data_IF_881939104961
#
_entry.id   IF_881939104961
#
_cell.length_a   1.000
_cell.length_b   1.000
_cell.length_c   1.000
_cell.angle_alpha   90.00
_cell.angle_beta   90.00
_cell.angle_gamma   90.00
#
_symmetry.space_group_name_H-M   'P 1'
#
loop_
_entity.id
_entity.type
_entity.pdbx_description
1 polymer ?
#
# COMPACT_ATOMS: atom_id res chain seq x y z
N UNK A 1 17.87 -10.55 16.97
CA UNK A 1 17.63 -9.10 16.82
C UNK A 1 16.25 -9.06 17.59
N UNK A 2 15.57 -7.75 17.57
CA UNK A 2 14.44 -7.94 18.50
C UNK A 2 13.48 -7.74 17.40
N UNK A 3 12.29 -8.15 17.36
CA UNK A 3 11.36 -7.78 16.40
C UNK A 3 10.27 -6.45 16.67
N UNK A 4 10.16 -5.87 15.74
CA UNK A 4 8.98 -4.66 16.32
C UNK A 4 8.23 -4.26 14.90
N UNK A 5 7.32 -3.90 15.27
CA UNK A 5 6.37 -3.72 14.40
C UNK A 5 6.98 -2.19 13.08
N UNK A 6 7.51 -1.55 13.76
CA UNK A 6 7.78 -0.12 12.76
C UNK A 6 9.04 0.38 13.43
N UNK A 7 10.35 0.57 12.42
CA UNK A 7 10.87 2.14 12.99
C UNK A 7 10.14 3.31 12.28
N UNK A 8 9.54 4.16 13.17
CA UNK A 8 9.46 5.50 12.22
C UNK A 8 10.86 6.67 12.99
N UNK A 9 11.31 7.25 11.92
CA UNK A 9 12.30 8.04 11.58
C UNK A 9 12.00 10.11 11.13
N UNK A 10 12.72 10.38 12.11
CA UNK A 10 12.46 12.01 12.00
C UNK A 10 13.63 12.85 11.81
N UNK A 11 13.41 13.58 11.10
CA UNK A 11 15.13 14.39 11.33
C UNK A 11 15.50 14.84 12.67
N UNK A 12 14.39 15.99 12.86
CA UNK A 12 14.60 16.93 13.93
C UNK A 12 13.33 16.64 15.21
N UNK A 13 13.62 17.42 16.49
CA UNK A 13 12.66 16.72 17.91
C UNK A 13 11.69 17.48 17.48
N UNK A 14 11.52 18.16 17.05
CA UNK A 14 10.40 18.99 16.93
C UNK A 14 9.69 18.28 15.96
N UNK A 15 10.20 17.64 14.70
CA UNK A 15 9.33 16.36 14.34
C UNK A 15 9.01 15.02 14.61
N UNK A 16 9.73 14.61 16.13
CA UNK A 16 9.57 13.81 16.78
C UNK A 16 8.40 14.02 17.95
N UNK A 17 8.40 15.57 18.82
CA UNK A 17 7.43 15.66 19.93
C UNK A 17 6.42 15.33 19.70
N UNK A 18 5.58 15.90 18.82
CA UNK A 18 3.77 15.17 18.52
C UNK A 18 3.43 13.41 19.22
N UNK A 19 4.64 12.60 19.08
CA UNK A 19 4.14 11.53 18.90
C UNK A 19 4.23 10.70 20.90
N UNK A 20 5.11 11.90 21.34
CA UNK A 20 4.54 11.82 22.79
C UNK A 20 2.99 12.26 23.07
N UNK A 21 2.63 12.60 22.92
CA UNK A 21 1.27 13.33 23.10
C UNK A 21 0.42 12.46 22.43
N UNK A 22 0.50 11.36 21.36
CA UNK A 22 -0.32 11.22 20.24
C UNK A 22 -0.37 9.28 20.89
N UNK A 23 0.37 9.19 21.90
CA UNK A 23 0.56 7.83 22.66
C UNK A 23 0.26 8.01 24.00
N UNK A 24 -0.55 8.21 24.73
CA UNK A 24 -0.72 8.35 26.12
C UNK A 24 -0.89 6.80 26.67
N UNK A 25 -1.12 6.13 25.85
CA UNK A 25 -1.11 4.45 26.34
C UNK A 25 0.37 3.60 26.41
N UNK A 26 1.09 4.19 25.45
CA UNK A 26 1.98 3.73 25.60
C UNK A 26 3.18 3.61 26.62
N UNK A 27 3.71 2.59 27.01
CA UNK A 27 5.19 2.82 27.81
C UNK A 27 6.24 3.21 26.82
N UNK A 28 6.87 4.20 27.22
CA UNK A 28 8.05 4.56 26.97
C UNK A 28 9.52 4.19 27.28
N UNK A 29 10.58 3.60 26.92
CA UNK A 29 11.62 3.24 27.56
C UNK A 29 12.96 3.88 26.12
N UNK A 30 14.27 4.93 26.90
CA UNK A 30 15.00 5.38 26.06
C UNK A 30 15.33 4.20 25.38
N UNK A 31 16.51 4.08 24.11
CA UNK A 31 17.53 3.39 23.62
C UNK A 31 18.68 3.93 23.34
N UNK A 32 19.29 3.47 23.87
CA UNK A 32 20.75 4.33 23.59
C UNK A 32 21.68 4.17 22.53
N UNK A 33 21.84 5.66 21.80
CA UNK A 33 22.19 5.65 20.63
C UNK A 33 23.62 6.08 20.40
N UNK A 34 24.32 6.03 19.16
CA UNK A 34 25.75 6.71 19.24
C UNK A 34 25.33 8.15 18.59
N UNK A 35 24.60 8.64 17.94
CA UNK A 35 23.81 9.82 18.08
C UNK A 35 23.07 10.05 17.88
N UNK A 36 22.12 11.50 17.99
CA UNK A 36 20.84 11.17 18.04
C UNK A 36 19.81 10.86 19.21
N UNK A 37 18.71 10.27 18.80
CA UNK A 37 17.88 9.53 20.09
C UNK A 37 17.27 9.16 19.48
N UNK A 38 16.85 7.79 20.74
CA UNK A 38 15.39 6.88 19.96
C UNK A 38 15.09 6.75 21.33
N UNK A 39 13.73 6.24 21.52
CA UNK A 39 13.15 5.38 22.18
C UNK A 39 11.88 4.23 21.65
N UNK A 40 11.80 3.84 22.93
CA UNK A 40 10.90 2.23 21.95
C UNK A 40 9.74 2.55 22.99
N UNK A 41 8.37 2.29 22.00
CA UNK A 41 6.85 3.23 22.58
C UNK A 41 6.57 1.00 22.73
N UNK A 42 6.23 0.88 23.75
CA UNK A 42 4.96 -0.44 23.83
C UNK A 42 3.80 -0.15 23.97
N UNK A 43 2.82 -1.13 23.34
CA UNK A 43 1.49 -1.67 24.36
C UNK A 43 0.79 -2.69 23.43
N UNK A 44 0.49 -3.58 24.02
CA UNK A 44 0.38 -5.21 24.16
C UNK A 44 1.44 -6.11 23.40
N UNK A 45 1.08 -6.24 22.24
CA UNK A 45 1.87 -6.92 20.84
C UNK A 45 2.64 -5.94 20.25
N UNK A 46 2.09 -4.48 20.39
CA UNK A 46 2.88 -3.49 19.71
C UNK A 46 4.22 -2.68 20.14
N UNK A 47 5.00 -2.81 19.58
CA UNK A 47 6.45 -2.39 19.54
C UNK A 47 6.68 -1.26 18.51
N UNK A 48 7.16 0.04 18.77
CA UNK A 48 7.51 1.09 17.63
C UNK A 48 8.96 1.84 18.29
N UNK A 49 9.62 1.57 17.24
CA UNK A 49 11.38 2.41 18.13
C UNK A 49 10.78 4.00 17.20
N UNK A 50 11.39 4.32 17.68
CA UNK A 50 11.25 5.75 17.04
C UNK A 50 12.75 6.51 17.62
N UNK A 51 13.60 6.94 16.25
CA UNK A 51 14.44 7.48 15.58
C UNK A 51 14.59 8.76 15.48
N UNK A 52 15.03 9.97 16.32
CA UNK A 52 15.81 10.99 15.67
C UNK A 52 17.19 11.17 15.43
N UNK A 53 17.21 11.72 14.12
CA UNK A 53 18.66 11.29 13.29
C UNK A 53 19.66 12.59 13.46
N UNK A 54 18.66 13.77 13.39
CA UNK A 54 19.39 14.99 12.58
C UNK A 54 19.49 14.76 11.51
N UNK A 55 19.63 16.27 10.84
CA UNK A 55 19.18 16.39 9.65
C UNK A 55 20.49 15.85 8.77
N UNK A 56 20.04 15.60 7.64
CA UNK A 56 20.79 15.17 6.33
C UNK A 56 20.79 13.69 6.32
N UNK A 57 21.37 13.26 5.07
CA UNK A 57 21.20 11.97 4.33
C UNK A 57 22.61 10.85 5.04
N UNK A 58 23.04 11.58 5.35
CA UNK A 58 24.25 10.88 6.33
C UNK A 58 23.94 10.56 7.82
N UNK A 59 23.18 11.24 8.74
CA UNK A 59 23.07 11.25 9.72
C UNK A 59 21.64 10.22 9.76
N UNK A 60 21.12 10.10 8.87
CA UNK A 60 19.56 9.98 8.64
C UNK A 60 20.23 7.97 8.61
N UNK A 61 20.98 7.90 7.53
CA UNK A 61 21.59 6.62 6.73
C UNK A 61 22.00 6.04 7.74
N UNK A 62 22.67 6.46 8.73
CA UNK A 62 24.01 6.16 9.78
C UNK A 62 22.41 5.62 11.18
N UNK A 63 22.17 6.53 11.47
CA UNK A 63 21.58 6.17 12.75
C UNK A 63 20.23 4.61 12.42
N UNK A 64 19.73 4.73 11.10
CA UNK A 64 19.10 3.89 10.87
C UNK A 64 19.42 2.79 10.72
N UNK A 65 20.73 2.57 10.24
CA UNK A 65 21.97 1.24 9.71
C UNK A 65 22.45 0.91 10.98
N UNK A 66 22.55 1.60 11.64
CA UNK A 66 22.87 1.36 13.12
C UNK A 66 21.35 0.50 14.07
N UNK A 67 20.09 0.90 13.57
CA UNK A 67 19.25 0.58 14.70
C UNK A 67 18.81 -1.14 13.58
N UNK A 68 18.71 -1.25 12.51
CA UNK A 68 18.39 -2.64 11.93
C UNK A 68 20.12 -3.27 12.32
N UNK A 69 20.87 -2.84 12.93
CA UNK A 69 22.14 -3.72 13.65
C UNK A 69 21.14 -4.47 14.86
N UNK A 70 20.33 -4.26 15.44
CA UNK A 70 19.78 -4.32 16.91
C UNK A 70 18.09 -4.84 16.92
N UNK A 71 17.19 -4.10 15.63
CA UNK A 71 16.06 -4.32 15.61
C UNK A 71 16.08 -4.65 14.19
N UNK A 72 14.70 -5.84 14.31
CA UNK A 72 14.37 -6.50 13.14
C UNK A 72 12.80 -5.96 12.69
N UNK A 73 12.22 -4.60 11.87
CA UNK A 73 11.33 -3.89 11.99
C UNK A 73 10.56 -4.92 10.61
N UNK A 74 9.39 -4.85 10.69
CA UNK A 74 8.07 -5.21 9.84
C UNK A 74 7.69 -3.65 8.56
N UNK A 75 8.30 -2.48 9.43
CA UNK A 75 8.23 -1.58 8.09
C UNK A 75 9.32 -0.40 8.44
N UNK A 76 9.46 0.50 7.84
CA UNK A 76 10.16 2.03 8.13
C UNK A 76 9.60 2.98 7.94
N UNK A 77 9.27 3.94 8.64
CA UNK A 77 8.10 5.12 7.93
C UNK A 77 9.18 6.71 8.01
N UNK A 78 9.22 7.00 7.35
CA UNK A 78 9.99 8.22 7.79
C UNK A 78 8.85 9.51 7.70
N UNK A 79 8.97 10.55 8.30
CA UNK A 79 8.23 11.48 8.94
C UNK A 79 8.80 12.74 9.03
N UNK A 80 8.02 13.89 9.11
CA UNK A 80 8.73 15.18 9.02
C UNK A 80 7.67 16.09 8.45
N UNK A 81 8.73 17.52 8.28
CA UNK A 81 8.32 18.13 7.51
C UNK A 81 8.79 18.44 6.01
N UNK A 82 8.65 18.67 4.95
CA UNK A 82 9.11 19.41 3.48
C UNK A 82 8.79 20.80 2.77
N UNK A 83 9.13 21.30 1.97
CA UNK A 83 9.48 22.16 1.00
C UNK A 83 8.28 21.47 -0.21
N UNK A 84 7.30 22.79 -0.53
CA UNK A 84 6.41 21.97 -1.19
C UNK A 84 7.05 22.50 -3.07
N UNK A 85 7.44 21.78 -3.75
CA UNK A 85 7.34 21.64 -5.46
C UNK A 85 7.01 22.02 -6.09
N UNK A 86 5.45 21.70 -6.24
CA UNK A 86 4.67 21.81 -7.05
C UNK A 86 3.59 22.76 -6.51
N UNK A 87 3.02 23.65 -7.38
CA UNK A 87 2.09 24.94 -7.42
C UNK A 87 1.14 24.61 -6.88
N UNK A 88 0.38 23.07 -6.85
CA UNK A 88 -0.56 22.50 -6.51
C UNK A 88 -0.29 22.56 -4.65
N UNK A 89 0.68 22.45 -4.08
CA UNK A 89 0.54 22.80 -3.02
C UNK A 89 0.47 23.54 -1.98
N UNK A 90 0.00 22.84 -0.92
CA UNK A 90 -0.56 24.21 0.20
C UNK A 90 -0.06 24.00 1.71
N UNK A 91 0.68 24.57 2.41
CA UNK A 91 1.31 24.82 3.86
C UNK A 91 0.13 23.94 4.74
N UNK A 92 0.42 22.81 5.18
CA UNK A 92 -0.26 21.67 5.98
C UNK A 92 -0.92 20.34 4.84
N UNK A 93 -0.52 20.71 3.37
CA UNK A 93 -0.46 19.58 2.72
C UNK A 93 -0.05 18.20 3.28
N UNK A 94 -0.52 17.32 3.11
CA UNK A 94 0.42 16.06 3.30
C UNK A 94 0.61 15.67 1.95
N UNK A 95 2.41 15.17 1.81
CA UNK A 95 2.37 14.66 0.57
C UNK A 95 3.35 13.29 1.04
N UNK A 96 2.83 11.85 0.93
CA UNK A 96 3.45 10.59 0.61
C UNK A 96 4.17 9.97 -0.64
N UNK A 97 5.29 9.76 0.08
CA UNK A 97 6.28 9.59 -1.02
C UNK A 97 5.62 7.97 -1.91
N UNK A 98 5.97 8.55 -2.98
CA UNK A 98 5.95 7.21 -4.28
C UNK A 98 6.80 6.44 -4.96
N UNK A 99 7.74 7.57 -5.04
CA UNK A 99 9.05 7.44 -5.41
C UNK A 99 10.07 8.50 -5.21
N UNK A 100 11.59 7.77 -4.92
CA UNK A 100 12.44 9.03 -4.18
C UNK A 100 14.03 8.98 -5.11
N UNK A 101 14.34 9.79 -5.45
CA UNK A 101 15.05 10.22 -6.04
C UNK A 101 16.54 11.10 -5.37
N UNK A 102 17.39 11.17 -5.61
CA UNK A 102 18.98 11.68 -5.05
C UNK A 102 19.00 12.88 -5.64
N UNK A 103 18.69 14.25 -5.77
CA UNK A 103 18.55 15.64 -5.68
C UNK A 103 20.27 16.51 -6.23
N UNK A 104 21.02 15.50 -5.43
CA UNK A 104 22.20 16.15 -6.19
C UNK A 104 23.08 15.03 -6.87
N UNK A 105 23.17 13.71 -6.94
CA UNK A 105 23.94 12.82 -7.27
C UNK A 105 23.41 13.07 -8.93
N UNK A 106 25.17 12.88 -9.42
CA UNK A 106 25.31 13.33 -10.95
C UNK A 106 26.20 12.39 -11.52
N UNK A 107 26.02 11.61 -11.83
CA UNK A 107 26.91 10.42 -12.53
C UNK A 107 26.16 10.40 -14.18
N UNK A 108 26.06 11.42 -14.95
CA UNK A 108 25.28 11.42 -16.07
C UNK A 108 26.63 11.24 -17.21
N UNK A 109 27.71 11.56 -16.90
CA UNK A 109 28.64 11.19 -17.58
C UNK A 109 28.98 9.96 -18.06
N UNK A 110 28.41 9.12 -17.14
CA UNK A 110 28.53 7.52 -17.01
C UNK A 110 27.34 7.35 -17.72
N UNK A 111 26.44 7.62 -18.18
CA UNK A 111 25.20 7.38 -19.06
C UNK A 111 23.68 6.78 -17.75
N UNK A 112 24.07 7.77 -16.85
CA UNK A 112 22.75 7.18 -15.89
C UNK A 112 22.29 8.62 -15.84
N UNK A 113 20.88 8.16 -15.11
CA UNK A 113 19.79 9.08 -15.16
C UNK A 113 20.10 10.47 -13.76
N UNK A 114 19.75 11.56 -14.09
CA UNK A 114 20.01 12.23 -13.19
C UNK A 114 19.53 11.79 -11.54
N UNK A 115 20.18 11.87 -10.72
CA UNK A 115 19.96 11.66 -9.47
C UNK A 115 20.14 10.07 -9.11
N UNK A 116 20.47 9.42 -10.33
CA UNK A 116 20.93 8.51 -9.78
C UNK A 116 22.64 7.82 -9.95
N UNK A 117 22.47 6.89 -8.52
CA UNK A 117 23.77 6.69 -7.92
C UNK A 117 24.35 5.13 -9.01
N UNK A 118 25.60 4.99 -9.72
CA UNK A 118 25.75 4.00 -10.20
C UNK A 118 25.68 2.92 -9.72
N UNK A 119 25.39 2.03 -10.13
CA UNK A 119 24.50 0.49 -9.16
C UNK A 119 23.46 0.69 -8.78
N UNK A 120 22.77 1.60 -8.34
CA UNK A 120 21.44 1.65 -7.60
C UNK A 120 20.21 1.75 -8.94
N UNK A 121 18.58 1.61 -8.62
CA UNK A 121 17.91 2.15 -9.39
C UNK A 121 17.66 3.52 -9.20
N UNK A 122 17.32 4.00 -10.59
CA UNK A 122 17.21 5.41 -10.86
C UNK A 122 16.03 6.06 -9.76
N UNK A 123 15.12 5.32 -9.27
CA UNK A 123 13.91 5.48 -8.13
C UNK A 123 14.11 4.61 -7.02
N UNK A 124 13.96 4.62 -5.49
CA UNK A 124 13.68 4.07 -4.55
C UNK A 124 11.89 4.06 -4.74
N UNK A 125 11.49 3.22 -4.24
CA UNK A 125 10.11 3.18 -4.41
C UNK A 125 9.15 2.79 -3.23
N UNK A 126 8.02 3.82 -2.84
CA UNK A 126 7.64 3.56 -1.47
C UNK A 126 6.77 1.78 -1.79
N UNK A 127 6.51 1.04 -0.42
CA UNK A 127 6.24 0.28 -0.77
C UNK A 127 3.97 0.64 -0.92
N UNK A 128 3.73 -0.14 -1.85
CA UNK A 128 2.70 -0.05 -2.45
C UNK A 128 1.20 0.68 -1.30
N UNK A 129 1.37 -0.90 -0.04
CA UNK A 129 0.38 -1.07 0.77
C UNK A 129 0.59 0.13 1.93
N UNK A 130 1.67 1.03 2.25
CA UNK A 130 2.03 2.02 3.02
C UNK A 130 1.30 3.30 2.22
N UNK A 131 1.64 3.02 1.42
CA UNK A 131 1.40 4.09 0.65
C UNK A 131 -0.54 4.31 0.25
N UNK A 132 -0.57 3.44 0.26
CA UNK A 132 -2.34 3.17 0.12
C UNK A 132 -2.98 3.63 1.30
N UNK A 133 -2.71 3.14 2.15
CA UNK A 133 -2.51 3.36 3.70
C UNK A 133 -2.57 4.65 4.14
N UNK A 134 -1.35 5.63 4.08
CA UNK A 134 -1.01 6.94 4.26
C UNK A 134 -2.55 7.56 3.46
N UNK A 135 -2.46 7.75 1.77
CA UNK A 135 -3.34 8.15 1.40
C UNK A 135 -4.79 8.54 2.50
N UNK A 136 -4.92 7.19 2.49
CA UNK A 136 -6.77 6.93 3.19
C UNK A 136 -6.42 7.42 4.41
N UNK A 137 -5.41 8.05 5.36
CA UNK A 137 -5.44 8.26 6.02
C UNK A 137 -6.05 10.18 6.56
N UNK A 138 -6.97 10.68 5.84
CA UNK A 138 -7.50 11.88 5.40
C UNK A 138 -7.66 12.76 6.91
N UNK A 139 -7.43 14.12 6.71
CA UNK A 139 -7.28 14.89 8.21
C UNK A 139 -8.65 15.84 7.62
N UNK A 140 -9.67 16.43 8.55
CA UNK A 140 -10.23 17.40 8.01
C UNK A 140 -9.50 18.65 7.60
N UNK A 141 -9.61 19.09 6.35
CA UNK A 141 -9.22 20.64 5.66
C UNK A 141 -7.56 20.64 5.34
N UNK A 142 -7.09 19.29 5.04
CA UNK A 142 -6.10 19.16 4.58
C UNK A 142 -5.66 18.11 3.00
N UNK A 143 -5.29 18.56 2.17
CA UNK A 143 -4.93 17.67 1.16
C UNK A 143 -4.10 16.56 1.43
N UNK A 144 -3.93 15.43 0.80
CA UNK A 144 -2.90 14.35 0.74
C UNK A 144 -2.48 14.03 -1.18
N UNK A 145 -1.53 13.62 -1.20
CA UNK A 145 -0.87 14.01 -2.62
C UNK A 145 -0.20 12.93 -2.26
N UNK A 146 0.29 11.80 -4.02
CA UNK A 146 1.43 11.15 -3.67
C UNK A 146 2.05 10.98 -5.05
N UNK A 147 3.60 11.03 -4.42
CA UNK A 147 4.15 11.41 -6.03
C UNK A 147 5.75 10.90 -5.82
N UNK A 148 6.34 12.14 -6.51
CA UNK A 148 7.78 12.07 -6.37
C UNK A 148 8.65 12.89 -5.30
N UNK A 149 9.34 12.76 -4.17
CA UNK A 149 10.21 13.35 -3.69
C UNK A 149 11.68 13.59 -3.46
N UNK A 150 12.11 14.28 -3.78
CA UNK A 150 13.38 14.41 -4.04
C UNK A 150 14.33 14.84 -2.64
N UNK A 151 15.37 14.10 -2.61
CA UNK A 151 16.63 14.21 -0.96
C UNK A 151 17.50 14.42 -1.27
N UNK A 152 18.29 15.34 -0.98
CA UNK A 152 19.87 16.33 -1.33
C UNK A 152 20.34 16.53 0.14
N UNK A 153 21.58 16.76 0.79
CA UNK A 153 22.19 17.52 1.66
C UNK A 153 22.02 18.90 1.55
N UNK A 154 21.11 19.80 0.91
CA UNK A 154 20.67 20.98 -0.02
C UNK A 154 19.33 21.20 0.64
N UNK A 155 19.29 22.54 1.43
CA UNK A 155 18.00 23.12 1.13
C UNK A 155 17.33 23.42 -0.01
N UNK A 156 15.91 23.43 -0.22
CA UNK A 156 15.40 24.33 -1.82
C UNK A 156 14.98 25.76 -1.44
N UNK A 157 15.86 26.22 -2.13
CA UNK A 157 15.28 27.64 -1.90
C UNK A 157 14.85 27.81 -3.68
N UNK A 158 14.10 29.35 -3.45
CA UNK A 158 14.01 29.84 -4.77
C UNK A 158 15.01 30.38 -5.76
N UNK A 159 16.07 30.03 -5.57
CA UNK A 159 17.47 30.04 -6.40
C UNK A 159 18.03 28.55 -6.89
N UNK A 160 16.95 27.36 -6.37
CA UNK A 160 17.63 26.59 -6.91
C UNK A 160 16.16 25.24 -7.42
N UNK A 161 14.65 26.01 -7.16
CA UNK A 161 13.54 24.97 -7.27
C UNK A 161 13.36 24.91 -8.96
N UNK A 162 13.93 26.11 -9.66
CA UNK A 162 13.39 25.82 -11.32
C UNK A 162 14.43 24.81 -11.42
N UNK A 163 15.52 24.73 -11.38
CA UNK A 163 16.87 23.36 -11.65
C UNK A 163 15.87 22.30 -11.39
N UNK A 164 15.21 22.25 -9.90
CA UNK A 164 15.16 21.15 -9.45
C UNK A 164 13.62 20.46 -10.17
N UNK A 165 12.80 21.18 -10.62
CA UNK A 165 11.67 21.34 -11.30
C UNK A 165 11.62 20.61 -13.03
N UNK A 166 12.82 21.23 -13.30
CA UNK A 166 13.43 20.88 -14.77
C UNK A 166 14.18 19.50 -14.57
N UNK A 167 14.48 19.25 -13.77
CA UNK A 167 15.86 18.02 -13.87
C UNK A 167 14.51 16.81 -13.17
N UNK A 168 13.75 17.14 -12.37
CA UNK A 168 12.63 15.88 -11.85
C UNK A 168 11.58 16.33 -12.34
N UNK A 169 11.08 16.28 -13.19
CA UNK A 169 9.73 16.49 -14.11
C UNK A 169 8.71 16.13 -12.83
N UNK A 170 7.48 16.59 -12.59
CA UNK A 170 6.42 15.98 -11.52
C UNK A 170 6.63 15.88 -10.05
N UNK A 171 8.09 16.51 -9.81
CA UNK A 171 8.55 16.42 -8.08
C UNK A 171 7.42 17.11 -7.48
N UNK A 172 6.65 16.41 -6.16
CA UNK A 172 6.23 17.00 -4.93
C UNK A 172 6.87 17.69 -4.26
N UNK A 173 7.86 17.57 -3.17
CA UNK A 173 8.41 18.01 -2.44
C UNK A 173 9.72 17.61 -2.64
N UNK A 174 10.53 18.68 -1.37
CA UNK A 174 12.44 18.36 -0.92
C UNK A 174 12.11 18.43 0.11
N UNK A 175 13.45 17.23 0.68
CA UNK A 175 13.15 16.69 2.23
C UNK A 175 15.15 16.54 1.87
N UNK A 176 15.72 16.37 3.15
CA UNK A 176 16.79 16.12 3.60
C UNK A 176 17.27 14.51 3.64
N UNK A 177 16.27 13.48 3.64
CA UNK A 177 16.34 12.19 4.23
C UNK A 177 15.73 11.35 3.48
N UNK A 178 14.48 11.61 3.11
CA UNK A 178 13.81 10.27 2.35
C UNK A 178 14.19 9.19 1.95
N UNK A 179 15.07 10.00 0.57
CA UNK A 179 15.69 9.07 -0.28
C UNK A 179 17.00 8.02 0.27
N UNK A 180 17.88 8.55 0.92
CA UNK A 180 18.72 7.75 1.84
C UNK A 180 18.01 7.00 2.63
N UNK A 181 16.94 6.55 3.15
CA UNK A 181 16.26 5.84 4.17
C UNK A 181 15.71 4.98 3.68
N UNK A 182 14.47 5.58 2.25
CA UNK A 182 14.52 4.84 0.93
C UNK A 182 15.72 3.89 0.44
N UNK A 183 16.69 4.05 -0.02
CA UNK A 183 17.64 3.24 -0.15
C UNK A 183 18.10 2.37 0.70
N UNK A 184 18.46 2.80 2.51
CA UNK A 184 18.79 1.55 3.38
C UNK A 184 17.55 0.55 3.30
N UNK A 185 16.17 1.21 3.46
CA UNK A 185 15.26 0.16 3.46
C UNK A 185 14.99 -1.03 2.40
N UNK A 186 15.61 -0.22 1.02
CA UNK A 186 15.46 -1.63 0.30
C UNK A 186 16.61 -2.40 -0.32
N UNK A 187 18.30 -1.88 0.82
CA UNK A 187 19.06 -2.73 1.08
C UNK A 187 18.93 -3.80 1.93
N UNK A 188 18.20 -3.60 2.93
CA UNK A 188 17.37 -5.07 3.63
C UNK A 188 16.12 -5.79 3.56
N UNK A 189 15.68 -5.09 2.18
CA UNK A 189 13.85 -5.61 2.05
C UNK A 189 13.04 -5.46 2.81
N UNK A 190 13.11 -3.86 3.67
CA UNK A 190 12.32 -3.57 4.23
C UNK A 190 10.66 -2.84 3.72
N UNK A 191 9.89 -2.89 4.04
CA UNK A 191 8.59 -2.04 3.74
C UNK A 191 8.92 -0.73 3.62
N UNK A 192 8.81 0.34 3.08
CA UNK A 192 9.19 1.51 3.66
C UNK A 192 8.08 2.89 2.77
N UNK A 193 8.15 4.21 3.25
CA UNK A 193 7.34 4.86 2.81
C UNK A 193 7.70 6.35 4.22
N UNK A 194 7.58 7.47 2.67
CA UNK A 194 7.58 9.06 3.32
C UNK A 194 6.61 9.33 3.65
N UNK A 195 6.36 9.98 5.20
CA UNK A 195 4.83 11.16 5.00
C UNK A 195 5.96 12.41 5.69
N UNK A 196 5.17 13.27 4.67
CA UNK A 196 5.86 14.87 5.19
C UNK A 196 4.33 15.48 5.23
N UNK A 197 4.30 16.65 6.14
CA UNK A 197 3.71 17.96 5.79
C UNK A 197 4.16 18.94 5.23
N UNK A 198 3.35 19.85 4.55
CA UNK A 198 4.35 20.70 3.62
C UNK A 198 4.44 22.06 4.70
N UNK A 199 6.06 22.68 4.99
CA UNK A 199 5.97 23.77 5.73
C UNK A 199 6.30 25.19 4.73
N UNK A 200 6.28 24.63 3.64
CA UNK A 200 6.78 26.37 2.29
C UNK A 200 6.50 25.58 1.47
N UNK A 201 6.16 26.51 0.81
CA UNK A 201 6.20 26.43 -0.71
C UNK A 201 7.02 27.21 -2.04
N UNK A 202 8.00 26.81 -2.54
CA UNK A 202 9.28 27.20 -2.89
C UNK A 202 9.11 27.52 -3.97
N UNK A 203 9.09 29.13 -4.34
CA UNK A 203 9.23 29.78 -5.15
C UNK A 203 7.31 30.07 -5.69
N UNK A 204 6.45 30.22 -4.48
CA UNK A 204 5.35 30.94 -4.94
C UNK A 204 5.42 32.31 -4.78
N UNK A 205 5.00 33.14 -5.46
CA UNK A 205 4.75 34.69 -6.30
C UNK A 205 4.48 35.13 -4.66
N UNK A 206 3.44 35.17 -4.18
CA UNK A 206 3.11 35.21 -2.77
C UNK A 206 4.15 35.37 -1.34
N UNK A 207 5.45 35.03 -1.20
CA UNK A 207 6.47 34.71 -0.51
C UNK A 207 6.05 35.70 0.81
N UNK A 208 5.78 37.04 0.90
CA UNK A 208 5.73 37.41 1.93
C UNK A 208 4.39 37.26 3.01
N UNK A 209 3.29 36.60 2.88
CA UNK A 209 1.65 35.74 3.40
C UNK A 209 2.62 34.90 3.98
N UNK A 210 3.71 34.23 3.52
CA UNK A 210 4.12 32.48 4.39
C UNK A 210 4.50 32.52 5.24
N UNK A 211 6.07 33.43 5.03
CA UNK A 211 6.82 33.49 6.22
C UNK A 211 6.16 33.97 7.66
N UNK A 212 4.80 34.71 7.55
CA UNK A 212 4.30 34.80 8.64
C UNK A 212 3.56 33.72 9.14
N UNK A 213 3.25 32.72 8.67
CA UNK A 213 2.36 31.74 9.46
C UNK A 213 3.76 30.25 9.72
N UNK A 214 4.89 30.54 9.17
CA UNK A 214 6.04 29.35 9.70
C UNK A 214 5.59 29.00 11.03
N UNK A 215 5.93 30.39 11.99
CA UNK A 215 6.04 29.78 13.40
C UNK A 215 4.72 29.94 14.22
N UNK A 216 3.56 29.81 13.89
CA UNK A 216 2.45 29.40 14.38
C UNK A 216 1.71 28.16 13.61
N UNK A 217 2.41 27.63 12.96
CA UNK A 217 1.50 26.10 12.23
C UNK A 217 2.80 25.46 12.33
N UNK A 218 4.12 25.28 12.98
CA UNK A 218 5.10 23.68 12.83
C UNK A 218 4.25 23.29 13.46
N UNK A 219 3.94 23.23 14.98
CA UNK A 219 3.33 22.41 15.98
C UNK A 219 2.55 22.04 14.88
N UNK A 220 1.44 22.42 14.37
CA UNK A 220 0.15 22.01 13.63
C UNK A 220 0.57 21.06 12.26
N UNK A 221 1.91 21.53 11.65
CA UNK A 221 2.71 20.69 10.61
C UNK A 221 3.15 18.90 11.29
N UNK A 222 3.95 18.84 11.73
CA UNK A 222 4.52 18.31 12.51
C UNK A 222 3.57 17.10 13.26
N UNK A 223 2.54 17.84 13.96
CA UNK A 223 1.46 16.86 14.61
C UNK A 223 0.68 16.28 13.24
N UNK A 224 0.16 16.99 11.96
CA UNK A 224 -0.27 16.87 10.81
C UNK A 224 0.22 15.49 9.85
N UNK A 225 1.48 15.50 10.25
CA UNK A 225 2.71 14.11 9.73
C UNK A 225 2.75 13.07 10.52
N UNK A 226 2.83 13.25 12.12
CA UNK A 226 2.61 12.73 12.70
C UNK A 226 1.22 11.67 13.03
N UNK A 227 -0.09 11.91 13.02
CA UNK A 227 -0.92 11.87 13.01
C UNK A 227 -1.02 10.90 11.79
N UNK A 228 -0.69 11.37 10.55
CA UNK A 228 -1.01 10.96 9.29
C UNK A 228 -0.03 9.18 9.80
N UNK A 229 1.19 8.94 9.82
CA UNK A 229 2.02 8.41 10.45
C UNK A 229 1.16 7.09 11.67
N UNK A 230 0.08 7.59 12.52
CA UNK A 230 -0.39 6.81 13.45
C UNK A 230 -1.95 6.41 12.77
N UNK A 231 -2.07 6.75 11.67
CA UNK A 231 -3.00 6.12 10.89
C UNK A 231 -2.63 5.14 10.09
N UNK A 232 -1.53 5.60 9.38
CA UNK A 232 -1.46 4.82 8.26
C UNK A 232 -0.93 3.17 8.92
N UNK A 233 0.07 3.66 10.02
CA UNK A 233 0.32 2.08 10.81
C UNK A 233 -0.57 1.21 11.19
N UNK A 234 -1.93 1.81 11.66
CA UNK A 234 -2.72 0.97 12.10
C UNK A 234 -3.53 0.67 11.07
N UNK A 235 -3.63 1.33 10.19
CA UNK A 235 -4.18 0.48 8.37
C UNK A 235 -3.49 -0.35 7.61
N UNK A 236 -2.33 -0.77 8.17
CA UNK A 236 -1.20 -1.66 7.41
C UNK A 236 -1.59 -3.42 8.17
N UNK A 237 -2.02 -4.10 7.30
CA UNK A 237 -1.56 -5.58 8.09
C UNK A 237 -0.13 -6.16 8.54
N UNK A 238 0.63 -5.24 7.90
CA UNK A 238 1.76 -5.94 8.30
C UNK A 238 2.28 -5.26 9.46
N UNK A 239 1.51 -4.52 10.47
CA UNK A 239 1.84 -4.00 11.65
C UNK A 239 1.30 -4.33 13.12
N UNK A 240 0.62 -4.54 12.72
CA UNK A 240 -0.15 -5.09 14.00
C UNK A 240 -0.09 -4.04 15.59
N UNK A 241 -0.62 -3.27 15.30
CA UNK A 241 -0.56 -1.77 16.14
C UNK A 241 -1.69 -1.42 16.97
N UNK A 242 -1.83 -1.92 18.28
CA UNK A 242 -3.15 -1.93 19.03
C UNK A 242 -3.76 -0.19 19.50
N UNK A 243 -5.11 -0.24 19.15
CA UNK A 243 -5.37 1.29 19.29
C UNK A 243 -5.77 1.99 20.98
N UNK A 244 -5.58 3.56 20.97
CA UNK A 244 -6.68 4.07 21.73
C UNK A 244 -7.54 4.63 21.35
N UNK A 245 -8.75 4.78 21.76
CA UNK A 245 -9.85 5.92 21.19
C UNK A 245 -10.60 5.49 19.41
N UNK A 246 -10.43 5.07 18.50
CA UNK A 246 -11.28 4.79 17.26
C UNK A 246 -11.09 3.54 17.29
N UNK A 247 -12.10 2.59 16.96
CA UNK A 247 -12.56 1.53 16.93
C UNK A 247 -11.93 0.51 15.74
N UNK A 248 -11.86 -0.57 15.46
CA UNK A 248 -11.17 -1.30 14.61
C UNK A 248 -11.45 -1.26 12.97
N UNK A 249 -10.75 -0.98 12.30
CA UNK A 249 -10.28 -1.47 11.29
C UNK A 249 -9.84 -2.83 11.11
N UNK A 250 -11.20 -3.85 10.81
CA UNK A 250 -10.59 -5.25 11.51
C UNK A 250 -10.16 -5.83 9.97
N UNK A 251 -9.13 -6.94 10.57
CA UNK A 251 -8.56 -7.96 10.24
C UNK A 251 -9.03 -8.92 10.34
N UNK A 252 -9.43 -9.76 9.48
CA UNK A 252 -9.75 -10.90 9.20
C UNK A 252 -8.17 -11.59 9.03
N UNK A 253 -8.21 -12.60 10.15
CA UNK A 253 -6.91 -13.92 9.84
C UNK A 253 -7.39 -14.63 8.77
N UNK A 254 -6.46 -15.18 8.13
CA UNK A 254 -6.83 -16.95 7.15
C UNK A 254 -7.51 -17.65 7.91
N UNK A 255 -7.31 -17.92 9.49
CA UNK A 255 -8.25 -18.70 9.98
C UNK A 255 -9.94 -18.07 9.93
N UNK A 256 -10.05 -16.92 10.48
CA UNK A 256 -11.64 -15.95 9.44
C UNK A 256 -12.04 -16.22 8.69
N UNK A 257 -11.14 -16.03 7.87
CA UNK A 257 -11.43 -16.12 6.17
C UNK A 257 -11.91 -17.42 5.76
N UNK A 258 -11.15 -18.51 6.39
CA UNK A 258 -11.56 -19.40 6.09
C UNK A 258 -12.75 -20.05 6.68
N UNK A 259 -13.08 -19.87 8.48
CA UNK A 259 -14.66 -19.64 8.94
C UNK A 259 -15.54 -19.02 8.09
N UNK A 260 -15.26 -17.66 7.32
CA UNK A 260 -16.61 -17.29 6.46
C UNK A 260 -16.53 -18.38 5.27
N UNK A 261 -15.73 -18.67 4.85
CA UNK A 261 -15.91 -19.48 3.30
C UNK A 261 -16.36 -21.12 3.79
N UNK A 262 -16.31 -21.67 5.36
CA UNK A 262 -17.45 -22.74 5.51
C UNK A 262 -18.69 -21.98 6.11
N UNK A 263 -19.00 -21.19 6.41
CA UNK A 263 -20.11 -20.58 6.90
C UNK A 263 -20.78 -20.24 5.94
N UNK A 264 -20.68 -19.75 4.50
CA UNK A 264 -20.95 -19.83 3.14
C UNK A 264 -21.48 -20.68 2.38
N UNK A 265 -20.52 -21.43 2.42
CA UNK A 265 -20.43 -22.85 1.67
C UNK A 265 -21.66 -23.92 2.39
N UNK A 266 -21.85 -23.58 4.24
CA UNK A 266 -22.66 -24.30 4.54
C UNK A 266 -24.36 -23.73 4.37
N UNK A 267 -24.68 -22.26 4.07
CA UNK A 267 -25.04 -21.62 3.70
C UNK A 267 -26.14 -21.71 2.38
N UNK A 268 -24.81 -22.04 1.09
CA UNK A 268 -25.24 -22.42 -0.01
C UNK A 268 -25.09 -23.43 -0.54
N UNK A 269 -25.79 -24.40 0.73
CA UNK A 269 -25.51 -26.07 0.42
C UNK A 269 -26.34 -26.73 1.39
N UNK A 270 -27.25 -25.22 1.79
CA UNK A 270 -28.08 -25.85 3.19
C UNK A 270 -28.71 -26.72 4.06
N UNK A 271 -26.92 -26.78 4.95
CA UNK A 271 -26.73 -27.38 5.53
C UNK A 271 -27.60 -27.43 6.89
N UNK A 272 -27.73 -28.15 7.65
CA UNK A 272 -27.89 -28.16 8.93
C UNK A 272 -26.37 -27.73 10.23
N UNK A 273 -26.92 -27.32 11.47
CA UNK A 273 -25.53 -26.89 12.30
C UNK A 273 -25.28 -28.45 12.85
N UNK A 274 -24.05 -28.20 13.03
CA UNK A 274 -23.02 -29.89 13.25
C UNK A 274 -22.69 -30.01 14.48
N UNK A 275 -22.43 -31.09 15.56
CA UNK A 275 -22.18 -30.72 17.17
C UNK A 275 -20.41 -31.42 16.19
N UNK A 276 -19.82 -31.29 15.03
CA UNK A 276 -18.37 -31.40 14.66
C UNK A 276 -17.65 -30.28 15.62
N UNK A 277 -16.14 -30.47 16.38
CA UNK A 277 -15.27 -29.79 16.61
C UNK A 277 -14.74 -29.38 15.84
N UNK A 278 -14.40 -27.54 15.25
CA UNK A 278 -13.36 -27.19 14.40
C UNK A 278 -12.17 -27.04 14.78
N UNK A 279 -11.36 -26.96 14.26
CA UNK A 279 -9.57 -27.48 14.46
C UNK A 279 -9.44 -26.15 15.72
N UNK A 280 -8.67 -26.40 16.41
CA UNK A 280 -8.25 -25.28 17.99
C UNK A 280 -8.12 -23.97 16.93
N UNK A 281 -7.16 -24.04 15.83
CA UNK A 281 -7.10 -22.78 15.53
C UNK A 281 -7.64 -21.60 14.99
N UNK A 282 -8.64 -22.11 13.94
CA UNK A 282 -9.92 -21.93 13.32
C UNK A 282 -11.22 -21.99 14.83
N UNK A 283 -11.35 -22.61 15.46
CA UNK A 283 -12.29 -22.13 17.30
C UNK A 283 -11.71 -20.98 18.00
N UNK A 284 -10.50 -20.67 17.98
CA UNK A 284 -9.79 -19.72 18.48
C UNK A 284 -10.04 -18.34 18.02
N UNK A 285 -9.62 -18.26 16.26
CA UNK A 285 -9.71 -17.19 15.46
C UNK A 285 -11.44 -16.68 15.74
N UNK A 286 -12.39 -17.52 15.64
CA UNK A 286 -13.47 -17.21 15.08
C UNK A 286 -14.18 -16.75 16.34
N UNK A 287 -14.05 -17.41 17.20
CA UNK A 287 -14.37 -16.52 18.61
C UNK A 287 -14.47 -15.13 18.81
N UNK A 288 -13.26 -14.32 18.48
CA UNK A 288 -13.30 -12.61 18.64
C UNK A 288 -14.52 -12.19 17.45
N UNK A 289 -14.85 -12.67 16.45
CA UNK A 289 -15.76 -12.37 15.35
C UNK A 289 -17.17 -12.49 15.53
N UNK A 290 -17.62 -13.82 16.15
CA UNK A 290 -18.67 -13.94 16.81
C UNK A 290 -19.50 -13.86 18.29
N UNK A 291 -18.22 -12.96 18.62
CA UNK A 291 -18.29 -12.83 20.17
C UNK A 291 -19.69 -11.17 20.47
N UNK A 292 -19.95 -10.74 18.98
CA UNK A 292 -20.82 -9.68 19.06
C UNK A 292 -22.05 -10.47 18.82
N UNK A 293 -22.86 -11.53 18.66
CA UNK A 293 -23.69 -12.07 18.27
C UNK A 293 -24.76 -12.77 19.60
N UNK A 294 -25.70 -12.38 19.68
CA UNK A 294 -26.40 -13.16 20.44
C UNK A 294 -26.26 -15.00 20.87
N UNK A 295 -26.13 -14.81 22.15
CA UNK A 295 -25.57 -16.66 22.58
C UNK A 295 -26.37 -17.75 21.73
N UNK A 296 -27.83 -17.74 21.52
CA UNK A 296 -27.93 -18.56 20.74
C UNK A 296 -28.09 -18.59 19.02
N UNK A 297 -27.52 -17.63 18.50
CA UNK A 297 -26.93 -16.88 17.29
C UNK A 297 -25.48 -17.42 16.99
N UNK A 298 -24.99 -17.68 17.98
CA UNK A 298 -23.53 -17.45 18.16
C UNK A 298 -23.54 -19.11 18.08
N UNK A 299 -24.15 -19.63 18.77
CA UNK A 299 -24.00 -21.27 18.74
C UNK A 299 -24.17 -21.68 17.52
N UNK A 300 -25.37 -21.08 17.21
CA UNK A 300 -25.81 -22.02 15.82
C UNK A 300 -24.81 -21.43 14.43
N UNK A 301 -24.29 -20.01 14.45
CA UNK A 301 -23.21 -19.84 13.67
C UNK A 301 -22.10 -20.64 13.44
N UNK A 302 -21.31 -21.08 14.53
CA UNK A 302 -20.40 -22.32 15.25
C UNK A 302 -20.53 -23.15 14.57
N UNK A 303 -21.95 -23.95 14.80
CA UNK A 303 -22.16 -25.64 14.22
C UNK A 303 -22.19 -25.51 12.86
N UNK A 304 -22.64 -24.18 12.05
CA UNK A 304 -22.82 -24.11 10.99
C UNK A 304 -21.60 -24.16 9.94
N UNK A 305 -20.27 -23.20 10.52
CA UNK A 305 -19.03 -23.67 10.10
C UNK A 305 -18.56 -24.66 10.37
N UNK A 306 -18.69 -25.37 11.17
CA UNK A 306 -18.41 -26.90 11.92
C UNK A 306 -19.17 -27.96 10.94
N UNK A 307 -20.52 -27.48 10.08
CA UNK A 307 -21.00 -28.28 8.95
C UNK A 307 -20.17 -28.26 7.52
N UNK A 308 -20.22 -26.80 7.53
CA UNK A 308 -19.01 -26.57 6.48
C UNK A 308 -17.89 -27.12 6.17
N UNK A 309 -17.01 -27.20 7.52
CA UNK A 309 -15.79 -27.70 7.38
C UNK A 309 -15.86 -28.97 7.01
N UNK A 310 -16.59 -29.78 7.90
CA UNK A 310 -16.89 -31.30 7.89
C UNK A 310 -17.50 -31.86 6.35
N UNK A 311 -18.56 -30.69 5.77
CA UNK A 311 -19.18 -30.93 4.62
C UNK A 311 -18.02 -30.89 3.69
N UNK A 312 -16.93 -30.03 3.59
CA UNK A 312 -15.50 -29.76 2.64
C UNK A 312 -14.79 -31.14 2.81
N UNK A 313 -14.37 -31.64 3.79
CA UNK A 313 -13.39 -32.68 3.87
C UNK A 313 -14.17 -33.47 2.84
N UNK A 314 -15.83 -34.20 3.33
CA UNK A 314 -16.49 -35.46 2.66
C UNK A 314 -16.72 -35.05 1.33
N UNK A 315 -17.10 -34.05 0.58
CA UNK A 315 -17.38 -33.21 -0.45
C UNK A 315 -16.46 -32.38 -0.87
N UNK A 316 -15.08 -32.61 -1.30
CA UNK A 316 -14.15 -31.71 -1.97
C UNK A 316 -14.64 -31.30 -3.19
N UNK A 317 -15.77 -31.88 -3.95
CA UNK A 317 -15.95 -31.46 -5.27
C UNK A 317 -17.03 -30.54 -4.98
N UNK A 318 -17.79 -30.25 -3.94
CA UNK A 318 -18.25 -29.06 -3.87
C UNK A 318 -18.09 -27.50 -4.35
N UNK A 319 -18.99 -27.21 -4.87
CA UNK A 319 -18.78 -25.61 -5.58
C UNK A 319 -19.22 -24.33 -4.75
N UNK A 320 -18.48 -23.63 -4.34
CA UNK A 320 -18.87 -22.18 -4.01
C UNK A 320 -18.42 -21.11 -4.70
N UNK A 321 -19.46 -20.48 -5.80
CA UNK A 321 -19.09 -19.02 -6.70
C UNK A 321 -18.79 -18.31 -5.95
N UNK A 322 -18.28 -16.91 -5.79
CA UNK A 322 -17.57 -16.09 -5.41
C UNK A 322 -19.57 -14.88 -5.43
N UNK A 323 -20.30 -15.26 -6.26
CA UNK A 323 -21.30 -14.56 -6.23
C UNK A 323 -22.47 -15.18 -5.64
N UNK A 324 -22.20 -16.88 -5.50
CA UNK A 324 -23.51 -17.37 -4.36
C UNK A 324 -22.60 -17.10 -2.49
N UNK A 325 -21.32 -17.06 -2.72
CA UNK A 325 -20.77 -16.66 -1.62
C UNK A 325 -21.32 -14.79 -1.27
N UNK A 326 -21.41 -14.05 -1.44
CA UNK A 326 -21.42 -12.21 -1.93
C UNK A 326 -23.14 -12.57 -1.55
N UNK A 327 -23.69 -13.30 -2.08
CA UNK A 327 -25.56 -13.75 -1.60
C UNK A 327 -25.80 -14.38 -0.38
N UNK A 328 -25.16 -15.39 0.25
CA UNK A 328 -25.53 -15.57 1.29
C UNK A 328 -24.72 -14.88 2.43
N UNK A 329 -23.67 -13.94 2.25
CA UNK A 329 -23.15 -12.67 3.34
C UNK A 329 -24.24 -11.51 2.78
N UNK A 330 -24.80 -11.09 2.00
CA UNK A 330 -25.78 -10.12 2.35
C UNK A 330 -26.93 -10.58 2.68
N UNK A 331 -27.77 -11.80 2.96
CA UNK A 331 -28.47 -12.29 3.66
C UNK A 331 -28.25 -12.88 4.85
N UNK A 332 -27.12 -13.03 5.41
CA UNK A 332 -26.46 -13.37 6.50
C UNK A 332 -26.06 -11.61 7.31
N UNK A 333 -25.45 -11.27 7.05
CA UNK A 333 -25.48 -9.23 7.33
C UNK A 333 -26.93 -9.01 7.81
N UNK A 334 -27.81 -8.99 6.56
CA UNK A 334 -29.00 -8.64 6.93
C UNK A 334 -29.72 -8.56 8.31
N UNK A 335 -29.80 -10.33 8.27
CA UNK A 335 -30.50 -10.70 9.67
C UNK A 335 -29.53 -10.40 10.77
N UNK A 336 -28.46 -10.27 10.97
CA UNK A 336 -27.54 -10.12 12.32
C UNK A 336 -26.53 -9.03 12.37
N UNK A 337 -26.73 -7.83 11.43
CA UNK A 337 -26.15 -6.99 11.44
C UNK A 337 -26.60 -5.53 11.95
N UNK A 338 -27.54 -5.46 12.42
CA UNK A 338 -28.33 -4.05 13.40
C UNK A 338 -27.22 -2.97 14.35
N UNK A 339 -26.67 -2.39 13.53
CA UNK A 339 -26.57 -0.92 14.53
C UNK A 339 -24.70 -1.40 14.99
N UNK A 340 -24.00 -1.75 13.55
CA UNK A 340 -22.56 -1.29 13.78
C UNK A 340 -21.87 -0.54 12.89
N UNK A 341 -21.42 0.84 13.39
CA UNK A 341 -20.87 2.02 12.60
C UNK A 341 -19.44 1.47 12.22
N UNK A 342 -19.04 0.13 12.23
CA UNK A 342 -18.08 -0.40 11.46
C UNK A 342 -17.97 -1.15 10.47
N UNK A 343 -16.99 -1.93 9.76
CA UNK A 343 -17.35 -3.15 8.75
C UNK A 343 -17.25 -4.31 9.81
N UNK A 344 -18.33 -5.38 8.79
CA UNK A 344 -19.02 -6.44 9.34
C UNK A 344 -18.40 -8.14 8.66
N UNK A 345 -18.30 -9.32 9.87
CA UNK A 345 -17.63 -10.13 9.34
C UNK A 345 -19.32 -11.03 8.88
N UNK A 346 -19.28 -12.13 7.86
CA UNK A 346 -18.05 -12.38 7.24
C UNK A 346 -17.79 -11.37 6.29
N UNK A 347 -16.55 -11.26 5.51
CA UNK A 347 -16.01 -9.92 4.52
C UNK A 347 -16.92 -10.58 3.21
N UNK A 348 -16.29 -9.53 2.03
CA UNK A 348 -16.81 -9.81 0.81
C UNK A 348 -16.01 -10.18 -0.26
N UNK A 349 -16.37 -11.37 -0.66
CA UNK A 349 -15.66 -12.17 -1.93
C UNK A 349 -14.17 -11.26 -2.11
N UNK A 350 -14.13 -10.00 -2.55
CA UNK A 350 -13.22 -9.23 -3.13
C UNK A 350 -12.48 -9.56 -2.00
N UNK A 351 -12.82 -9.23 -0.66
CA UNK A 351 -11.51 -8.99 0.00
C UNK A 351 -11.03 -10.65 0.55
N UNK A 352 -11.98 -11.17 0.72
CA UNK A 352 -11.29 -13.13 0.38
C UNK A 352 -10.35 -13.17 -0.85
N UNK A 353 -10.29 -13.10 -2.05
CA UNK A 353 -9.70 -13.50 -3.04
C UNK A 353 -8.36 -12.04 -2.61
N UNK A 354 -8.22 -10.83 -2.42
CA UNK A 354 -6.83 -10.45 -2.58
C UNK A 354 -6.37 -11.36 -1.20
N UNK A 355 -6.94 -11.68 -0.36
CA UNK A 355 -5.90 -12.87 0.95
C UNK A 355 -5.46 -13.58 0.08
N UNK A 356 -5.97 -14.39 -0.76
CA UNK A 356 -5.91 -15.59 -1.02
C UNK A 356 -5.05 -15.61 -2.51
N UNK A 357 -4.38 -15.21 -2.96
CA UNK A 357 -3.19 -14.84 -3.99
C UNK A 357 -3.59 -14.00 -4.54
N UNK A 358 -4.70 -13.43 -4.63
CA UNK A 358 -5.83 -13.28 -5.77
C UNK A 358 -6.48 -13.28 -7.08
N UNK A 359 -7.23 -15.19 -6.23
CA UNK A 359 -7.27 -15.95 -7.18
C UNK A 359 -8.55 -16.77 -6.04
N UNK A 360 -9.98 -16.84 -6.10
CA UNK A 360 -11.24 -17.35 -6.06
C UNK A 360 -10.33 -18.62 -5.33
N UNK A 361 -10.38 -19.53 -6.66
CA UNK A 361 -9.78 -20.41 -6.46
C UNK A 361 -8.42 -21.20 -5.57
N UNK A 362 -7.88 -20.28 -5.01
CA UNK A 362 -7.04 -20.45 -3.99
C UNK A 362 -7.55 -20.27 -2.83
N UNK A 363 -8.76 -19.69 -2.32
CA UNK A 363 -9.28 -19.43 -1.27
C UNK A 363 -10.09 -20.40 -1.10
N UNK A 364 -10.45 -20.96 -2.28
CA UNK A 364 -11.50 -22.36 -2.02
C UNK A 364 -10.50 -23.58 -1.68
N UNK A 365 -9.16 -23.51 -2.75
CA UNK A 365 -8.63 -24.83 -2.05
C UNK A 365 -8.01 -24.95 -0.70
N UNK A 366 -7.35 -23.37 -0.13
CA UNK A 366 -7.44 -23.12 1.39
C UNK A 366 -8.38 -23.93 2.16
N UNK A 367 -9.71 -24.47 1.88
CA UNK A 367 -10.71 -25.12 2.26
C UNK A 367 -11.17 -26.21 2.40
N UNK A 368 -9.84 -26.93 1.40
CA UNK A 368 -9.79 -28.55 1.20
C UNK A 368 -10.99 -28.36 -0.20
N UNK A 369 -11.52 -27.86 -1.03
CA UNK A 369 -12.44 -28.17 -1.94
C UNK A 369 -11.50 -27.59 -2.79
N UNK A 370 -11.97 -28.80 -3.97
CA UNK A 370 -11.37 -28.93 -5.20
C UNK A 370 -11.98 -28.13 -6.80
N UNK A 371 -11.76 -26.94 -6.65
CA UNK A 371 -12.73 -26.23 -7.53
C UNK A 371 -12.75 -27.16 -9.15
N UNK A 372 -13.21 -27.32 -9.53
CA UNK A 372 -13.41 -28.07 -11.56
C UNK A 372 -12.25 -26.82 -11.86
N UNK A 373 -11.50 -27.64 -12.59
CA UNK A 373 -10.43 -26.80 -13.88
C UNK A 373 -11.35 -25.57 -14.46
N UNK A 374 -10.92 -24.34 -14.01
CA UNK A 374 -10.95 -23.11 -14.28
C UNK A 374 -10.06 -22.67 -15.26
N UNK A 375 -10.07 -22.02 -15.79
CA UNK A 375 -8.75 -21.50 -16.50
C UNK A 375 -7.22 -21.66 -16.00
N UNK A 376 -7.05 -22.17 -16.68
CA UNK A 376 -5.07 -22.46 -16.59
C UNK A 376 -4.97 -21.38 -15.76
N UNK A 377 -4.05 -21.74 -14.37
CA UNK A 377 -2.99 -20.61 -14.38
C UNK A 377 -2.50 -20.35 -15.46
N UNK A 378 -2.24 -18.70 -15.35
CA UNK A 378 -1.57 -18.23 -16.61
C UNK A 378 -0.15 -18.16 -16.66
N UNK A 379 0.17 -19.38 -17.30
CA UNK A 379 0.97 -19.05 -18.65
C UNK A 379 0.44 -18.34 -19.85
N UNK A 380 1.27 -17.28 -19.45
CA UNK A 380 0.83 -16.04 -20.25
C UNK A 380 0.56 -16.56 -21.89
N UNK A 381 -0.48 -16.42 -21.90
CA UNK A 381 -1.17 -17.35 -23.55
C UNK A 381 -0.06 -16.38 -24.67
N UNK A 382 0.54 -15.46 -24.11
CA UNK A 382 1.20 -14.29 -24.82
C UNK A 382 2.45 -14.26 -24.01
N UNK A 383 3.68 -13.79 -24.72
CA UNK A 383 4.50 -13.81 -24.31
C UNK A 383 4.88 -11.96 -24.43
N UNK A 384 5.78 -11.27 -23.46
CA UNK A 384 5.97 -9.75 -23.41
C UNK A 384 6.12 -9.36 -25.35
N UNK A 385 6.74 -10.23 -26.15
CA UNK A 385 6.79 -10.03 -27.26
C UNK A 385 5.92 -10.24 -28.35
N UNK A 386 5.07 -11.04 -27.76
CA UNK A 386 3.30 -10.79 -28.10
C UNK A 386 2.80 -9.82 -28.25
N UNK A 387 2.79 -8.99 -27.09
CA UNK A 387 2.18 -8.33 -26.79
C UNK A 387 2.89 -7.03 -27.55
N UNK A 388 3.61 -6.62 -27.83
CA UNK A 388 4.71 -5.54 -28.43
C UNK A 388 4.45 -6.10 -29.90
N UNK A 389 4.39 -7.43 -30.20
CA UNK A 389 4.31 -7.75 -32.00
C UNK A 389 2.64 -7.32 -32.27
N UNK A 390 1.86 -7.91 -31.49
CA UNK A 390 0.27 -7.32 -31.74
C UNK A 390 0.07 -5.94 -31.88
N UNK A 391 0.51 -5.54 -30.37
CA UNK A 391 0.51 -3.39 -31.23
C UNK A 391 1.39 -3.10 -32.62
N UNK A 392 2.87 -3.50 -32.49
CA UNK A 392 3.13 -2.97 -33.65
C UNK A 392 2.22 -3.14 -35.04
N UNK A 393 1.81 -4.43 -35.24
CA UNK A 393 1.10 -5.01 -36.43
C UNK A 393 0.17 -4.19 -36.62
N UNK A 394 -0.95 -3.96 -35.53
CA UNK A 394 -1.78 -3.03 -35.69
C UNK A 394 -1.40 -1.17 -35.88
N UNK A 395 -0.77 -1.11 -35.53
CA UNK A 395 -0.07 0.41 -36.00
C UNK A 395 0.26 0.63 -37.22
N UNK A 396 1.03 -0.66 -37.41
CA UNK A 396 1.55 -0.63 -39.02
C UNK A 396 -0.08 -0.24 -40.16
N UNK A 397 -0.80 -1.18 -39.54
CA UNK A 397 -2.30 -1.39 -40.51
C UNK A 397 -3.00 0.11 -40.58
N UNK A 398 -3.19 0.46 -39.39
CA UNK A 398 -4.06 1.55 -38.93
C UNK A 398 -3.07 3.12 -39.62
N UNK A 399 -1.73 2.97 -39.80
CA UNK A 399 -0.90 3.50 -40.60
C UNK A 399 -1.04 3.58 -42.27
N UNK A 400 -0.71 2.10 -42.54
CA UNK A 400 -1.29 2.22 -43.22
C UNK A 400 -2.58 2.90 -44.58
N UNK A 401 -3.76 3.11 -43.52
CA UNK A 401 -5.27 3.19 -43.73
C UNK A 401 -5.22 4.66 -43.62
N UNK A 402 -4.16 5.47 -42.75
CA UNK A 402 -4.11 6.83 -42.28
C UNK A 402 -5.06 7.14 -41.14
N UNK A 403 -5.31 6.00 -40.27
CA UNK A 403 -6.01 6.49 -39.16
C UNK A 403 -5.12 5.73 -38.04
N UNK A 404 -5.96 7.27 -37.05
CA UNK A 404 -4.75 7.38 -35.52
C UNK A 404 -4.94 5.90 -34.91
N UNK A 405 -4.31 5.37 -34.43
CA UNK A 405 -4.45 4.38 -33.45
C UNK A 405 -5.09 4.32 -32.23
N UNK A 406 -6.20 3.75 -32.18
CA UNK A 406 -6.81 3.97 -31.17
C UNK A 406 -7.53 2.48 -30.31
N UNK A 407 -7.71 2.22 -28.85
CA UNK A 407 -7.96 1.28 -28.68
C UNK A 407 -9.41 0.06 -29.13
N UNK A 408 -10.21 1.30 -29.27
CA UNK A 408 -11.86 0.62 -29.70
C UNK A 408 -11.10 0.32 -31.33
N UNK A 409 -10.33 1.12 -32.17
CA UNK A 409 -10.33 0.40 -33.56
C UNK A 409 -9.02 -0.61 -33.52
N UNK A 410 -8.23 -0.72 -32.84
CA UNK A 410 -7.38 -2.39 -32.16
C UNK A 410 -8.63 -3.26 -32.07
N UNK A 411 -9.67 -3.55 -31.52
CA UNK A 411 -10.21 -4.25 -31.30
C UNK A 411 -11.36 -4.58 -32.33
N UNK A 412 -11.49 -3.27 -33.20
CA UNK A 412 -12.29 -4.33 -34.20
C UNK A 412 -11.28 -4.75 -35.30
N UNK A 413 -10.13 -3.71 -35.87
CA UNK A 413 -8.68 -4.28 -36.28
C UNK A 413 -8.61 -6.37 -35.87
N UNK A 414 -8.51 -6.63 -34.57
CA UNK A 414 -8.44 -7.79 -34.14
C UNK A 414 -9.39 -8.97 -34.33
N UNK A 415 -10.79 -8.42 -34.66
CA UNK A 415 -11.61 -9.23 -35.28
C UNK A 415 -11.85 -9.26 -36.30
N UNK A 416 -11.18 -7.84 -37.33
CA UNK A 416 -11.68 -8.13 -38.91
C UNK A 416 -10.69 -8.74 -39.45
N UNK A 417 -9.57 -8.69 -38.97
CA UNK A 417 -8.41 -9.45 -39.71
C UNK A 417 -8.03 -10.91 -39.23
N UNK A 418 -9.32 -11.44 -38.28
CA UNK A 418 -8.88 -12.88 -38.00
C UNK A 418 -8.02 -13.24 -37.08
N UNK A 419 -7.87 -11.94 -36.35
CA UNK A 419 -6.76 -12.49 -35.60
C UNK A 419 -7.32 -12.41 -33.76
N UNK A 420 -8.35 -12.27 -33.51
CA UNK A 420 -9.02 -12.68 -32.44
C UNK A 420 -8.68 -14.09 -31.92
N UNK A 421 -7.95 -14.55 -30.86
CA UNK A 421 -7.15 -14.89 -30.12
C UNK A 421 -6.20 -16.13 -30.84
N UNK A 422 -5.59 -15.25 -31.54
CA UNK A 422 -4.41 -15.42 -31.91
C UNK A 422 -3.70 -14.37 -31.58
N UNK A 423 -4.14 -13.13 -31.44
CA UNK A 423 -3.51 -12.00 -30.24
C UNK A 423 -4.08 -11.86 -28.84
N UNK A 424 -2.98 -10.79 -28.32
CA UNK A 424 -3.42 -10.49 -27.14
C UNK A 424 -5.11 -9.37 -27.23
N UNK A 425 -5.93 -9.64 -26.78
CA UNK A 425 -6.86 -8.92 -26.55
C UNK A 425 -6.28 -7.29 -25.91
N UNK A 426 -7.05 -6.87 -26.21
CA UNK A 426 -7.33 -5.17 -25.88
C UNK A 426 -7.48 -4.95 -24.51
N UNK A 427 -8.10 -5.36 -23.93
CA UNK A 427 -8.47 -5.32 -22.58
C UNK A 427 -7.26 -6.00 -21.70
N UNK A 428 -6.21 -7.10 -22.02
CA UNK A 428 -5.33 -7.95 -21.81
C UNK A 428 -4.00 -7.00 -22.27
N UNK A 429 -3.95 -6.67 -22.89
CA UNK A 429 -3.35 -4.99 -23.46
C UNK A 429 -2.72 -3.67 -22.48
N UNK A 430 -4.26 -3.44 -22.42
CA UNK A 430 -4.51 -2.85 -21.15
C UNK A 430 -4.20 -2.90 -19.65
N UNK A 431 -4.73 -4.22 -19.75
CA UNK A 431 -4.31 -4.43 -18.13
C UNK A 431 -2.59 -5.21 -17.92
N UNK A 432 -2.04 -5.26 -18.78
CA UNK A 432 -0.03 -5.59 -18.68
C UNK A 432 0.27 -3.99 -19.13
N UNK A 433 -0.14 -3.19 -19.47
CA UNK A 433 0.52 -1.84 -19.93
C UNK A 433 -0.28 -1.01 -19.07
N UNK A 434 -0.84 -0.51 -17.92
CA UNK A 434 -1.54 -0.04 -17.68
C UNK A 434 -2.37 0.90 -18.45
N UNK A 435 -2.63 1.65 -19.79
CA UNK A 435 -3.20 2.06 -20.35
C UNK A 435 -3.05 1.83 -21.85
N UNK A 436 -3.81 1.86 -23.08
CA UNK A 436 -3.28 2.11 -24.38
C UNK A 436 -2.55 3.02 -25.08
N UNK A 437 -2.03 4.50 -24.42
CA UNK A 437 -1.14 5.43 -24.47
C UNK A 437 -0.08 4.53 -23.95
N UNK A 438 0.16 4.04 -22.92
CA UNK A 438 1.50 3.04 -22.25
C UNK A 438 2.14 2.30 -23.50
N UNK A 439 0.75 1.38 -23.90
CA UNK A 439 1.14 0.10 -24.70
C UNK A 439 1.95 0.66 -25.74
N UNK A 440 1.04 1.56 -26.69
CA UNK A 440 1.50 2.32 -27.85
C UNK A 440 3.12 3.36 -27.52
N UNK A 441 3.35 3.35 -26.53
CA UNK A 441 4.56 3.98 -26.07
C UNK A 441 5.68 3.26 -25.99
N UNK A 442 5.47 1.68 -25.54
CA UNK A 442 6.02 0.49 -25.28
C UNK A 442 6.54 -0.07 -26.41
N UNK A 443 5.49 -0.25 -27.68
CA UNK A 443 5.31 -0.75 -28.84
C UNK A 443 6.19 0.26 -29.89
N UNK A 444 6.48 1.31 -29.68
CA UNK A 444 7.44 2.23 -30.61
C UNK A 444 8.78 1.81 -30.37
N UNK A 445 9.59 1.16 -31.32
CA UNK A 445 10.96 1.63 -31.70
C UNK A 445 11.15 2.42 -32.70
N UNK A 446 12.00 3.51 -32.63
CA UNK A 446 12.24 4.47 -32.71
C UNK A 446 12.07 4.63 -34.50
N UNK A 447 11.42 6.19 -34.53
CA UNK A 447 11.23 7.27 -35.37
C UNK A 447 12.81 8.06 -35.66
N UNK A 448 13.98 7.58 -35.61
CA UNK A 448 15.40 8.05 -36.54
C UNK A 448 15.94 7.02 -36.78
N UNK A 449 15.14 6.87 -38.51
CA UNK A 449 16.21 6.53 -39.41
C UNK A 449 15.48 6.98 -40.58
#
# INVERSE_FOLDING_TARGET
MTTINAIIVAAMTEEMTPFTSLLPDFTTSNVRTPFGSAFLARKGRSSILFLTTGVGMVAASGLLAWALGKFEPRAIVSVGSAGGLDDSLAIGDIVVGTKYVHGAADATAFGYAPGQVPGQPEYFEATADLVEAAQAASQANRSTHAGLVVSSDSFITEANVANMRTTFPGVLSADMESQALAQIAHAFDIPFASVRSISDVVGASDAKKQAQTFNEELDGVATAAARTVLDLLSRTSALDIERSGHGPAQYFSKASLQCALFLMLAKAHKLEPSAATLPDDLAADIAEHVDRLEPGVRDRVIKLIAAGYKFSENEPSATLTAKDYDTQRAEFVKSHGKDQSGFMWPPTSQTVIKRFNGYWNDALTSIGLKPRRGRNRGGLKFSSDDYLFAIRSYVIDAHHDRRQPSFNAYTAWLTESGNAGKLPSGAAIRQRFGSWKEALNAAAIDRES
#
